data_IF_223908970526
#
_entry.id   IF_223908970526
#
_cell.length_a   1.000
_cell.length_b   1.000
_cell.length_c   1.000
_cell.angle_alpha   90.00
_cell.angle_beta   90.00
_cell.angle_gamma   90.00
#
_symmetry.space_group_name_H-M   'P 1'
#
loop_
_entity.id
_entity.type
_entity.pdbx_description
1 polymer ?
#
# COMPACT_ATOMS: atom_id res chain seq x y z
N UNK A 1 -12.25 24.92 6.58
CA UNK A 1 -11.23 24.51 6.24
C UNK A 1 -11.21 23.27 5.94
N UNK A 2 -10.76 22.08 5.31
CA UNK A 2 -10.20 20.71 5.73
C UNK A 2 -9.81 20.92 6.41
N UNK A 3 -9.10 19.81 7.95
CA UNK A 3 -8.22 20.01 8.40
C UNK A 3 -7.47 19.02 8.29
N UNK A 4 -5.53 19.00 7.69
CA UNK A 4 -4.58 19.23 7.69
C UNK A 4 -4.17 17.49 8.17
N UNK A 5 -4.07 16.13 7.40
CA UNK A 5 -3.88 15.52 8.05
C UNK A 5 -2.44 15.06 8.75
N UNK A 6 -2.58 14.88 9.87
CA UNK A 6 -1.38 14.84 11.18
C UNK A 6 -0.75 13.08 10.77
N UNK A 7 0.58 12.71 10.71
CA UNK A 7 1.06 11.84 10.46
C UNK A 7 2.60 11.70 11.64
N UNK A 8 3.04 10.69 11.91
CA UNK A 8 4.18 10.35 12.81
C UNK A 8 5.31 10.34 12.30
N UNK A 9 6.49 10.83 12.90
CA UNK A 9 7.81 10.35 12.09
C UNK A 9 8.33 9.75 12.66
N UNK A 10 9.78 8.52 12.16
CA UNK A 10 9.95 7.47 12.34
C UNK A 10 11.54 7.95 12.22
N UNK A 11 12.51 7.41 13.17
CA UNK A 11 13.57 7.12 12.78
C UNK A 11 14.04 6.33 11.87
N UNK A 12 15.48 5.98 11.26
CA UNK A 12 16.13 5.20 10.04
C UNK A 12 15.92 3.92 10.51
N UNK A 13 15.44 3.36 11.92
CA UNK A 13 15.27 1.90 12.40
C UNK A 13 13.97 1.51 12.37
N UNK A 14 12.88 2.46 11.69
CA UNK A 14 11.29 2.68 11.57
C UNK A 14 11.03 2.35 13.38
N UNK A 15 11.47 3.44 13.59
CA UNK A 15 11.18 3.46 15.60
C UNK A 15 10.00 4.87 15.15
N UNK A 16 8.86 4.89 16.01
CA UNK A 16 8.79 5.93 16.38
C UNK A 16 9.62 7.27 17.29
N UNK A 17 9.42 8.73 16.98
CA UNK A 17 9.89 9.36 17.47
C UNK A 17 9.62 10.37 18.22
N UNK A 18 7.82 10.21 18.37
CA UNK A 18 6.91 10.68 19.64
C UNK A 18 6.69 12.64 18.13
N UNK A 19 7.36 12.71 17.62
CA UNK A 19 7.33 14.00 16.30
C UNK A 19 6.52 13.19 15.26
N UNK A 20 5.96 14.24 15.03
CA UNK A 20 4.54 14.49 13.94
C UNK A 20 4.84 15.42 13.09
N UNK A 21 3.89 15.41 11.74
CA UNK A 21 3.78 16.39 10.62
C UNK A 21 2.72 16.40 10.09
N UNK A 22 2.54 17.58 9.13
CA UNK A 22 1.04 17.89 8.49
C UNK A 22 1.37 17.32 7.16
N UNK A 23 0.76 16.24 6.43
CA UNK A 23 0.86 16.60 5.40
C UNK A 23 0.99 17.29 4.24
N UNK A 24 2.25 17.28 3.56
CA UNK A 24 2.45 18.12 2.72
C UNK A 24 3.75 19.17 3.30
N UNK A 25 4.04 18.76 4.64
CA UNK A 25 4.91 19.45 4.86
C UNK A 25 6.32 18.76 4.68
N UNK A 26 7.70 20.08 4.83
CA UNK A 26 8.70 19.36 4.33
C UNK A 26 9.36 18.39 5.73
N UNK A 27 10.27 17.38 5.51
CA UNK A 27 10.26 15.96 6.16
C UNK A 27 11.94 16.77 7.23
N UNK A 28 11.69 16.84 7.93
CA UNK A 28 13.20 17.36 8.66
C UNK A 28 14.46 15.77 8.36
N UNK A 29 15.43 16.70 8.11
CA UNK A 29 16.37 15.68 8.41
C UNK A 29 16.70 14.45 9.22
N UNK A 30 17.01 13.37 8.92
CA UNK A 30 16.73 12.22 9.86
C UNK A 30 15.57 11.59 10.28
N UNK A 31 14.55 12.28 9.71
CA UNK A 31 13.66 11.96 10.13
C UNK A 31 12.64 11.37 8.84
N UNK A 32 11.50 10.14 8.80
CA UNK A 32 11.65 9.69 8.09
C UNK A 32 9.75 9.53 8.01
N UNK A 33 9.02 9.62 6.91
CA UNK A 33 7.22 9.34 7.12
C UNK A 33 7.42 7.48 6.88
N UNK A 34 6.06 6.78 7.17
CA UNK A 34 5.89 5.56 7.14
C UNK A 34 4.92 5.31 5.69
N UNK A 35 5.30 4.39 5.36
CA UNK A 35 4.35 3.93 3.67
C UNK A 35 3.86 2.74 3.84
N UNK A 36 2.58 2.25 3.95
CA UNK A 36 1.95 1.09 4.16
C UNK A 36 1.69 0.34 2.91
N UNK A 37 1.70 -0.65 2.28
CA UNK A 37 1.08 -1.17 1.03
C UNK A 37 0.67 -2.43 1.34
N UNK A 38 0.05 -2.74 1.10
CA UNK A 38 -0.42 -4.24 0.79
C UNK A 38 -1.18 -5.05 -0.52
N UNK A 39 -0.92 -6.16 -0.72
CA UNK A 39 -0.87 -6.77 -1.90
C UNK A 39 -2.50 -7.79 -1.52
N UNK A 40 -3.54 -7.53 -1.84
CA UNK A 40 -5.06 -8.49 -1.73
C UNK A 40 -4.82 -9.13 -3.12
N UNK A 41 -4.63 -10.83 -2.80
CA UNK A 41 -4.76 -12.12 -3.62
C UNK A 41 -6.39 -12.41 -3.45
N UNK A 42 -6.49 -13.03 -4.28
CA UNK A 42 -7.95 -13.83 -4.59
C UNK A 42 -7.40 -15.39 -4.73
N UNK A 43 -8.84 -15.97 -4.74
CA UNK A 43 -8.78 -17.64 -4.64
C UNK A 43 -8.09 -18.15 -6.03
N UNK A 44 -7.97 -17.42 -6.99
CA UNK A 44 -8.08 -17.29 -8.41
C UNK A 44 -6.47 -17.37 -8.23
N UNK A 45 -5.90 -16.50 -7.27
CA UNK A 45 -4.12 -16.36 -7.37
C UNK A 45 -3.89 -15.18 -7.69
N UNK A 46 -5.60 -13.68 -8.29
CA UNK A 46 -4.86 -12.78 -8.76
C UNK A 46 -4.46 -11.53 -7.90
N UNK A 47 -4.04 -10.59 -8.30
CA UNK A 47 -3.68 -9.54 -7.20
C UNK A 47 -4.44 -8.75 -7.64
N UNK A 48 -5.29 -7.51 -6.63
CA UNK A 48 -5.91 -6.57 -6.56
C UNK A 48 -5.47 -5.22 -6.83
N UNK A 49 -5.97 -4.66 -8.42
CA UNK A 49 -4.75 -3.37 -8.58
C UNK A 49 -5.91 -2.15 -8.55
N UNK A 50 -5.04 -0.92 -8.40
CA UNK A 50 -6.46 0.36 -8.57
C UNK A 50 -5.35 1.08 -9.19
N UNK A 51 -6.27 2.14 -10.09
CA UNK A 51 -5.68 2.58 -11.02
C UNK A 51 -5.78 4.50 -10.18
N UNK A 52 -4.96 5.25 -10.30
CA UNK A 52 -5.48 6.35 -9.51
C UNK A 52 -5.73 7.08 -10.49
N UNK A 53 -6.13 8.78 -9.84
CA UNK A 53 -6.97 9.77 -10.89
C UNK A 53 -5.96 10.43 -11.67
N UNK A 54 -5.62 10.80 -12.52
CA UNK A 54 -4.74 11.70 -13.71
C UNK A 54 -3.96 12.37 -12.74
N UNK A 55 -4.92 13.58 -11.99
CA UNK A 55 -4.05 14.86 -11.25
C UNK A 55 -3.08 13.71 -9.96
N UNK A 56 -2.90 12.47 -9.99
CA UNK A 56 -2.57 11.99 -9.34
C UNK A 56 -1.27 11.10 -9.99
N UNK A 57 -1.01 10.75 -11.06
CA UNK A 57 0.08 10.15 -11.98
C UNK A 57 -1.02 9.34 -12.47
N UNK A 58 -1.93 8.65 -12.83
CA UNK A 58 -3.10 7.86 -13.67
C UNK A 58 -2.76 6.46 -13.67
N UNK A 59 -1.73 6.22 -12.90
CA UNK A 59 -0.60 4.69 -12.69
C UNK A 59 -1.12 3.80 -12.11
N UNK A 60 -1.49 2.52 -12.28
CA UNK A 60 -1.71 1.32 -11.32
C UNK A 60 -0.83 0.87 -10.18
N UNK A 61 -1.82 0.70 -9.26
CA UNK A 61 -0.49 0.33 -8.00
C UNK A 61 -1.70 -0.73 -7.08
N UNK A 62 -0.84 -0.85 -6.10
CA UNK A 62 -1.43 -1.59 -4.79
C UNK A 62 -2.70 -0.08 -3.90
N UNK A 63 -2.93 -0.55 -3.34
CA UNK A 63 -3.70 -0.20 -2.28
C UNK A 63 -2.57 0.35 -1.11
N UNK A 64 -2.25 1.64 -0.82
CA UNK A 64 -1.41 1.73 0.52
C UNK A 64 -1.40 3.49 0.64
N UNK A 65 -0.43 3.84 1.53
CA UNK A 65 -0.74 5.52 1.70
C UNK A 65 -0.13 5.71 3.05
N UNK A 66 -0.54 6.35 4.12
CA UNK A 66 0.30 6.82 5.11
C UNK A 66 -0.51 6.60 6.62
N UNK A 67 -0.09 5.94 7.47
CA UNK A 67 -0.73 5.96 8.53
C UNK A 67 -0.71 7.71 9.42
N UNK A 68 -2.01 7.60 9.84
CA UNK A 68 -2.05 8.87 10.97
C UNK A 68 -1.30 8.71 11.99
N UNK A 69 -1.42 9.60 12.61
CA UNK A 69 -0.60 10.16 13.91
C UNK A 69 -1.11 9.49 14.76
N UNK A 70 -1.10 8.40 15.85
CA UNK A 70 -1.35 7.66 16.60
C UNK A 70 -1.87 6.27 16.30
N UNK A 71 -1.67 5.90 15.16
CA UNK A 71 -1.81 4.16 14.24
C UNK A 71 -0.94 4.16 14.25
N UNK A 72 -0.86 2.51 14.40
CA UNK A 72 0.25 1.45 14.36
C UNK A 72 -0.03 1.56 12.75
N UNK A 73 0.92 0.81 12.00
CA UNK A 73 1.40 0.13 10.85
C UNK A 73 0.16 -0.60 10.30
N UNK A 74 -0.24 -1.39 10.92
CA UNK A 74 -1.46 -2.44 10.80
C UNK A 74 -2.94 -1.70 11.09
N UNK A 75 -2.54 -0.81 11.95
CA UNK A 75 -4.17 0.05 11.33
C UNK A 75 -3.90 1.00 10.43
N UNK A 76 -3.07 1.64 10.32
CA UNK A 76 -2.96 2.09 9.33
C UNK A 76 -3.36 1.81 7.72
N UNK A 77 -3.04 0.43 7.45
CA UNK A 77 -3.18 -0.44 6.21
C UNK A 77 -4.80 -0.50 6.38
N UNK A 78 -5.48 -1.04 7.43
CA UNK A 78 -6.72 -1.10 7.68
C UNK A 78 -7.87 0.19 6.83
N UNK A 79 -7.00 1.18 7.45
CA UNK A 79 -7.60 2.32 7.42
C UNK A 79 -7.91 2.71 5.91
N UNK A 80 -6.48 2.72 5.21
CA UNK A 80 -6.23 3.16 3.62
C UNK A 80 -7.01 2.21 3.28
N UNK A 81 -7.24 0.67 3.10
CA UNK A 81 -8.20 -0.23 2.59
C UNK A 81 -9.88 0.43 2.43
N UNK A 82 -10.29 0.77 4.10
CA UNK A 82 -11.31 0.85 4.13
C UNK A 82 -11.58 2.24 3.63
N UNK A 83 -11.09 3.54 3.30
CA UNK A 83 -11.15 4.69 2.53
C UNK A 83 -10.88 4.60 1.71
N UNK A 84 -10.54 3.52 0.63
CA UNK A 84 -9.90 4.08 -1.08
C UNK A 84 -11.27 2.67 -1.57
N UNK A 85 -10.98 1.98 -0.75
CA UNK A 85 -12.09 0.55 -1.24
C UNK A 85 -13.38 0.37 -0.34
N UNK A 86 -13.42 1.09 0.22
CA UNK A 86 -14.49 0.67 1.00
C UNK A 86 -14.69 -1.27 1.85
N UNK A 87 -13.62 -1.22 1.92
CA UNK A 87 -13.22 -2.38 2.52
C UNK A 87 -13.22 -2.51 4.13
N UNK A 88 -13.81 -3.13 4.91
CA UNK A 88 -13.04 -3.71 6.33
C UNK A 88 -12.06 -5.14 6.26
N UNK A 89 -11.04 -5.10 6.31
CA UNK A 89 -10.27 -6.08 6.55
C UNK A 89 -9.18 -6.05 8.30
N UNK A 90 -9.73 -5.55 8.89
CA UNK A 90 -9.53 -5.60 10.63
C UNK A 90 -9.47 -7.21 11.01
N UNK A 91 -10.16 -7.88 10.23
CA UNK A 91 -10.16 -9.42 10.72
C UNK A 91 -9.97 -10.26 9.34
N UNK A 92 -8.87 -9.89 8.63
CA UNK A 92 -8.18 -11.13 7.79
C UNK A 92 -6.89 -10.80 8.54
N UNK A 93 -5.94 -12.04 8.47
CA UNK A 93 -4.96 -12.17 8.36
C UNK A 93 -3.90 -11.30 7.62
N UNK A 94 -3.36 -9.95 8.09
CA UNK A 94 -1.89 -9.41 7.52
C UNK A 94 -0.81 -9.99 7.83
N UNK A 95 0.19 -10.51 7.19
CA UNK A 95 1.29 -10.95 6.83
C UNK A 95 2.25 -10.01 6.18
N UNK A 96 3.34 -9.49 6.90
CA UNK A 96 4.13 -8.59 6.99
C UNK A 96 5.80 -9.42 6.04
N UNK A 97 5.41 -9.03 4.46
CA UNK A 97 6.68 -9.48 3.87
C UNK A 97 7.47 -8.75 3.41
N UNK A 98 7.75 -7.17 3.91
CA UNK A 98 9.10 -6.95 3.67
C UNK A 98 8.32 -5.23 4.71
N UNK A 99 9.83 -4.93 5.70
CA UNK A 99 9.94 -3.30 6.31
C UNK A 99 11.57 -2.94 6.23
N UNK A 100 11.08 -1.59 6.29
CA UNK A 100 12.84 -0.84 6.69
C UNK A 100 12.60 0.17 6.50
N UNK A 101 13.66 0.79 6.07
CA UNK A 101 13.90 2.80 5.65
C UNK A 101 14.62 2.69 4.91
N UNK A 102 14.55 3.40 3.87
CA UNK A 102 15.23 3.13 2.27
C UNK A 102 16.50 4.26 2.22
N UNK A 103 15.96 5.36 3.49
CA UNK A 103 16.61 6.81 3.67
C UNK A 103 15.77 7.82 2.71
N UNK A 104 14.26 7.91 2.24
CA UNK A 104 13.31 8.67 2.09
C UNK A 104 12.36 8.00 2.69
N UNK A 105 11.76 7.14 3.07
CA UNK A 105 10.50 6.46 3.52
C UNK A 105 11.09 5.55 4.47
N UNK A 106 10.37 5.10 5.97
CA UNK A 106 10.13 3.89 6.27
C UNK A 106 8.89 3.38 5.59
N UNK A 107 8.89 2.13 5.45
CA UNK A 107 7.85 1.29 4.79
C UNK A 107 7.54 0.02 5.21
N UNK A 108 6.52 -0.66 5.58
CA UNK A 108 6.20 -1.96 5.74
C UNK A 108 5.20 -2.29 4.47
N UNK A 109 5.21 -3.44 4.36
CA UNK A 109 4.61 -4.46 3.13
C UNK A 109 3.55 -5.41 3.63
N UNK A 110 2.69 -5.72 3.17
CA UNK A 110 1.77 -6.85 3.96
C UNK A 110 0.50 -7.28 2.89
N UNK A 111 0.65 -8.46 2.89
CA UNK A 111 0.17 -9.50 2.15
C UNK A 111 -1.33 -10.38 3.07
N UNK A 112 -2.51 -10.30 2.08
CA UNK A 112 -3.78 -11.12 2.75
C UNK A 112 -4.52 -11.49 1.68
N UNK A 113 -5.03 -13.40 1.74
CA UNK A 113 -5.60 -13.51 0.99
C UNK A 113 -7.19 -12.82 1.11
N UNK A 114 -7.86 -12.65 0.02
CA UNK A 114 -9.12 -11.82 0.14
C UNK A 114 -9.97 -12.09 -1.05
N UNK A 115 -11.37 -12.97 -1.02
CA UNK A 115 -12.35 -12.84 -2.29
C UNK A 115 -13.10 -11.79 -2.21
N UNK A 116 -13.44 -10.58 -3.25
CA UNK A 116 -13.95 -9.61 -3.09
C UNK A 116 -14.58 -9.35 -4.19
N UNK A 117 -15.79 -9.03 -4.42
CA UNK A 117 -16.83 -8.94 -5.51
C UNK A 117 -16.33 -7.04 -5.60
N UNK A 118 -15.73 -6.77 -6.50
CA UNK A 118 -15.69 -5.80 -6.97
C UNK A 118 -17.07 -4.68 -7.44
N UNK A 119 -18.08 -5.64 -7.51
CA UNK A 119 -19.35 -4.82 -7.95
C UNK A 119 -19.86 -3.88 -6.34
N UNK A 120 -19.40 -4.26 -5.46
CA UNK A 120 -19.59 -3.76 -3.95
C UNK A 120 -18.60 -3.24 -3.63
N UNK A 121 -17.69 -2.71 -3.94
CA UNK A 121 -16.42 -1.77 -3.64
C UNK A 121 -16.85 -0.37 -4.05
N UNK A 122 -17.06 0.56 -2.78
CA UNK A 122 -17.53 1.62 -3.07
C UNK A 122 -15.82 2.38 -2.76
N UNK A 123 -15.42 2.94 -4.13
CA UNK A 123 -14.33 3.50 -4.37
C UNK A 123 -14.30 4.53 -4.33
N UNK A 124 -13.39 5.60 -3.66
CA UNK A 124 -12.75 6.63 -3.13
C UNK A 124 -12.50 7.90 -4.45
N UNK A 125 -13.60 7.95 -5.01
CA UNK A 125 -13.67 8.63 -6.65
C UNK A 125 -12.82 9.44 -6.74
N UNK A 126 -12.15 10.87 -5.84
CA UNK A 126 -11.22 11.31 -6.20
C UNK A 126 -10.04 11.36 -6.02
N UNK A 127 -9.66 9.75 -5.54
CA UNK A 127 -8.52 8.81 -5.43
C UNK A 127 -8.06 8.08 -6.93
N UNK A 128 -9.04 7.42 -6.92
CA UNK A 128 -9.39 6.36 -7.80
C UNK A 128 -10.29 6.46 -8.77
N UNK A 129 -9.90 5.53 -9.90
CA UNK A 129 -10.45 5.62 -11.23
C UNK A 129 -11.35 4.44 -11.66
N UNK A 130 -10.15 3.35 -11.07
CA UNK A 130 -11.10 1.83 -11.22
C UNK A 130 -10.26 1.00 -10.53
N UNK A 131 -10.82 -0.28 -10.31
CA UNK A 131 -10.45 -0.89 -9.45
C UNK A 131 -10.58 -2.50 -10.24
N UNK A 132 -9.43 -3.35 -10.54
CA UNK A 132 -9.15 -4.92 -11.36
C UNK A 132 -8.54 -5.75 -10.44
N UNK A 133 -8.95 -7.34 -10.70
CA UNK A 133 -8.26 -7.92 -10.71
C UNK A 133 -7.22 -8.65 -11.93
N UNK A 134 -5.70 -8.94 -11.37
CA UNK A 134 -4.13 -8.83 -12.66
C UNK A 134 -3.82 -10.68 -12.00
N UNK A 135 -3.87 -11.39 -12.98
CA UNK A 135 -3.06 -12.25 -12.96
C UNK A 135 -1.51 -11.92 -12.87
N UNK A 136 -0.86 -13.05 -12.53
CA UNK A 136 0.95 -12.53 -11.94
C UNK A 136 1.63 -12.44 -13.57
N UNK A 137 0.71 -13.30 -14.29
CA UNK A 137 1.24 -12.91 -15.95
C UNK A 137 0.96 -11.44 -16.55
N UNK A 138 -0.08 -11.08 -16.46
CA UNK A 138 -0.61 -9.77 -16.33
C UNK A 138 0.40 -8.51 -15.77
N UNK A 139 1.00 -8.59 -14.57
CA UNK A 139 1.45 -8.23 -13.96
C UNK A 139 2.87 -7.79 -14.48
N UNK A 140 3.26 -9.20 -15.24
CA UNK A 140 4.93 -9.16 -15.73
C UNK A 140 4.78 -8.79 -16.68
N UNK A 141 3.91 -8.80 -17.57
CA UNK A 141 3.64 -8.02 -18.76
C UNK A 141 4.18 -6.67 -18.39
N UNK A 142 2.93 -6.22 -17.69
CA UNK A 142 2.80 -4.61 -17.20
C UNK A 142 4.34 -4.35 -17.19
N UNK A 143 4.77 -4.91 -15.91
CA UNK A 143 6.57 -4.48 -15.93
C UNK A 143 7.46 -4.08 -16.95
N UNK A 144 7.27 -5.50 -17.99
CA UNK A 144 7.97 -5.43 -19.53
C UNK A 144 7.80 -4.40 -20.45
N UNK A 145 6.27 -3.80 -20.08
CA UNK A 145 6.00 -2.62 -21.12
C UNK A 145 6.11 -1.66 -20.05
N UNK A 146 7.04 -1.15 -19.10
CA UNK A 146 7.63 -0.29 -17.96
C UNK A 146 5.77 0.50 -17.54
N UNK A 147 4.64 -0.38 -17.73
CA UNK A 147 3.48 0.21 -17.53
C UNK A 147 3.27 0.38 -15.88
N UNK A 148 3.91 -0.07 -14.98
CA UNK A 148 3.93 0.41 -13.29
C UNK A 148 5.18 1.40 -12.94
N UNK A 149 5.24 1.84 -12.08
CA UNK A 149 6.28 2.78 -11.61
C UNK A 149 7.30 1.82 -10.63
N UNK A 150 8.27 2.92 -10.42
CA UNK A 150 9.60 1.85 -10.09
C UNK A 150 8.88 1.39 -8.68
N UNK A 151 8.16 2.02 -7.74
CA UNK A 151 8.04 1.59 -6.42
C UNK A 151 7.06 0.42 -6.41
N UNK A 152 6.23 0.31 -7.68
CA UNK A 152 5.56 -1.23 -7.73
C UNK A 152 5.93 -2.12 -7.75
N UNK A 153 6.80 -1.45 -9.06
CA UNK A 153 7.70 -3.03 -9.59
C UNK A 153 8.39 -3.60 -8.82
N UNK A 154 9.09 -2.85 -7.83
CA UNK A 154 10.04 -3.42 -6.60
C UNK A 154 9.03 -4.13 -5.59
N UNK A 155 7.60 -3.37 -5.33
CA UNK A 155 6.83 -4.18 -4.05
C UNK A 155 6.32 -5.83 -4.66
N UNK A 156 6.25 -5.41 -5.78
CA UNK A 156 5.94 -6.42 -6.58
C UNK A 156 6.70 -8.14 -6.49
N UNK A 157 8.28 -7.65 -6.98
CA UNK A 157 8.78 -8.16 -6.83
C UNK A 157 9.65 -8.98 -5.59
N UNK A 158 9.25 -8.45 -4.34
CA UNK A 158 9.12 -8.70 -3.10
C UNK A 158 8.50 -9.31 -2.95
N UNK A 159 6.71 -9.15 -3.28
CA UNK A 159 5.70 -10.12 -2.86
C UNK A 159 6.00 -11.25 -3.85
N UNK A 160 6.76 -11.54 -4.58
CA UNK A 160 6.48 -12.81 -5.50
C UNK A 160 7.53 -13.63 -4.64
N UNK A 161 8.95 -13.01 -4.55
CA UNK A 161 9.90 -13.88 -3.77
C UNK A 161 9.42 -14.49 -2.33
N UNK A 162 8.45 -13.72 -2.04
CA UNK A 162 7.79 -14.09 -0.81
C UNK A 162 6.81 -15.15 -0.32
N UNK A 163 5.86 -15.16 -1.59
CA UNK A 163 5.25 -16.13 -1.87
C UNK A 163 6.07 -17.30 -2.74
N UNK A 164 6.83 -17.58 -3.15
CA UNK A 164 7.71 -18.55 -3.62
C UNK A 164 8.21 -19.45 -2.40
N UNK A 165 8.72 -18.47 -1.71
CA UNK A 165 9.46 -19.32 -0.58
C UNK A 165 8.06 -19.52 0.65
N UNK A 166 7.04 -19.40 0.70
CA UNK A 166 6.35 -19.89 1.58
C UNK A 166 5.66 -21.03 0.82
N UNK A 167 5.66 -21.42 -0.59
CA UNK A 167 5.17 -22.49 -1.01
C UNK A 167 6.22 -23.57 -1.04
N UNK A 168 7.46 -23.52 -1.11
CA UNK A 168 8.79 -24.33 -0.65
C UNK A 168 8.75 -24.77 1.04
N UNK A 169 7.85 -24.22 1.45
CA UNK A 169 7.59 -25.14 3.10
C UNK A 169 6.39 -25.74 2.97
#
# INVERSE_FOLDING_TARGET
>A
MAEREKRDLYNRNSKLTGKTYFKGDPIPEGYYPMVVMIAIQNSEGKFLMQKRVPRKGGDWGVTGGHPKAGETTDQGIITEVKEELGVDISNQKLETFCSGCDGKDCYKMYYTKLDLDLNKLHIQEDELTEVRWFSIAELQDMVNKKELNQDQVDFFLKCTKYLESENCM
#
